data_IF_203518498582
#
_entry.id   IF_203518498582
#
_cell.length_a   1.000
_cell.length_b   1.000
_cell.length_c   1.000
_cell.angle_alpha   90.00
_cell.angle_beta   90.00
_cell.angle_gamma   90.00
#
_symmetry.space_group_name_H-M   'P 1'
#
loop_
_entity.id
_entity.type
_entity.pdbx_description
1 polymer ?
#
# COMPACT_ATOMS: atom_id res chain seq x y z
N UNK A 1 13.40 -7.83 -32.53
CA UNK A 1 12.90 -6.17 -32.11
C UNK A 1 11.68 -6.47 -30.97
N UNK A 2 10.64 -7.44 -30.76
CA UNK A 2 9.72 -8.04 -30.15
C UNK A 2 9.98 -8.17 -28.26
N UNK A 3 11.34 -8.78 -28.55
CA UNK A 3 11.49 -9.43 -26.95
C UNK A 3 12.51 -8.30 -26.47
N UNK A 4 13.20 -7.69 -26.81
CA UNK A 4 13.98 -6.57 -26.46
C UNK A 4 12.96 -5.23 -25.83
N UNK A 5 12.25 -4.72 -27.11
CA UNK A 5 10.57 -3.87 -26.51
C UNK A 5 10.26 -4.46 -25.03
N UNK A 6 9.31 -5.96 -25.08
CA UNK A 6 8.39 -6.22 -23.81
C UNK A 6 9.57 -6.01 -22.74
N UNK A 7 10.79 -6.44 -22.69
CA UNK A 7 11.74 -6.56 -21.53
C UNK A 7 11.82 -5.09 -20.89
N UNK A 8 12.11 -4.30 -21.97
CA UNK A 8 12.05 -2.92 -21.48
C UNK A 8 10.88 -2.49 -20.78
N UNK A 9 9.87 -3.06 -21.34
CA UNK A 9 7.74 -2.50 -20.90
C UNK A 9 8.03 -3.28 -19.95
N UNK A 10 8.45 -4.36 -19.20
CA UNK A 10 8.90 -4.95 -18.11
C UNK A 10 9.54 -5.02 -16.73
N UNK A 11 10.62 -4.27 -17.13
CA UNK A 11 11.48 -3.64 -16.11
C UNK A 11 11.16 -1.97 -16.05
N UNK A 12 10.50 -1.38 -16.81
CA UNK A 12 9.66 0.24 -16.51
C UNK A 12 8.84 -0.26 -15.50
N UNK A 13 7.99 -1.36 -15.78
CA UNK A 13 6.25 -1.34 -14.97
C UNK A 13 6.64 -1.94 -13.50
N UNK A 14 7.57 -2.98 -13.50
CA UNK A 14 8.59 -3.21 -12.25
C UNK A 14 8.91 -1.91 -11.23
N UNK A 15 9.52 -1.11 -11.96
CA UNK A 15 10.34 -0.10 -11.44
C UNK A 15 9.18 0.81 -10.76
N UNK A 16 8.03 1.28 -12.11
CA UNK A 16 7.27 2.16 -11.20
C UNK A 16 6.34 1.18 -10.04
N UNK A 17 5.91 0.46 -9.94
CA UNK A 17 5.25 -0.70 -9.09
C UNK A 17 5.84 -0.38 -8.10
N UNK A 18 7.41 -1.08 -7.69
CA UNK A 18 8.48 -0.70 -6.58
C UNK A 18 8.59 0.85 -6.37
N UNK A 19 8.54 1.76 -6.67
CA UNK A 19 8.84 3.12 -6.05
C UNK A 19 7.36 3.69 -5.40
N UNK A 20 6.70 3.24 -6.81
CA UNK A 20 4.60 3.46 -5.97
C UNK A 20 4.85 2.42 -4.61
N UNK A 21 5.16 1.34 -4.32
CA UNK A 21 5.32 0.59 -3.29
C UNK A 21 5.96 0.79 -2.57
N UNK A 22 7.03 1.83 -2.40
CA UNK A 22 7.82 2.15 -1.35
C UNK A 22 7.50 3.43 -0.97
N UNK A 23 6.67 4.38 -1.67
CA UNK A 23 6.28 5.49 -1.36
C UNK A 23 5.40 5.38 -0.45
N UNK A 24 4.14 4.39 -0.56
CA UNK A 24 2.82 4.07 0.60
C UNK A 24 3.66 3.54 2.05
N UNK A 25 4.75 3.15 2.10
CA UNK A 25 5.31 2.15 3.03
C UNK A 25 5.31 3.30 3.87
N UNK A 26 5.74 4.55 3.95
CA UNK A 26 6.10 6.06 4.95
C UNK A 26 5.10 5.84 6.11
N UNK A 27 3.80 5.99 5.38
CA UNK A 27 2.43 6.07 5.87
C UNK A 27 2.31 5.06 6.86
N UNK A 28 2.22 4.12 6.05
CA UNK A 28 2.07 2.30 7.17
C UNK A 28 3.13 1.93 8.24
N UNK A 29 4.60 2.52 8.10
CA UNK A 29 5.17 2.66 8.97
C UNK A 29 5.50 3.80 10.19
N UNK A 30 4.82 5.02 10.22
CA UNK A 30 4.46 5.57 11.35
C UNK A 30 3.23 5.10 11.51
N UNK A 31 2.61 4.34 11.34
CA UNK A 31 1.55 3.89 11.87
C UNK A 31 1.89 2.96 12.91
N UNK A 32 2.58 2.28 12.59
CA UNK A 32 3.23 1.00 13.09
C UNK A 32 4.18 1.45 14.10
N UNK A 33 4.91 2.42 14.07
CA UNK A 33 5.91 3.58 14.53
C UNK A 33 5.52 3.76 15.71
N UNK A 34 4.27 3.74 16.14
CA UNK A 34 3.66 4.96 17.05
C UNK A 34 3.38 4.15 18.38
N UNK A 35 2.51 3.13 18.07
CA UNK A 35 2.07 2.15 19.40
C UNK A 35 3.76 1.47 19.38
N UNK A 36 4.87 1.12 19.07
CA UNK A 36 6.00 0.45 19.33
C UNK A 36 6.84 1.80 20.33
N UNK A 37 7.19 2.96 20.02
CA UNK A 37 7.00 3.84 20.58
C UNK A 37 6.71 4.40 22.21
N UNK A 38 5.25 4.58 22.26
CA UNK A 38 4.73 4.01 23.34
C UNK A 38 4.94 2.64 24.03
N UNK A 39 5.31 1.96 23.67
CA UNK A 39 5.84 0.57 24.58
C UNK A 39 7.32 1.31 25.07
N UNK A 40 8.23 1.22 23.96
CA UNK A 40 9.72 1.16 23.95
C UNK A 40 10.16 2.53 24.64
N UNK A 41 9.57 4.17 24.66
CA UNK A 41 9.68 4.96 25.21
C UNK A 41 10.74 6.13 23.83
N UNK A 42 11.42 5.14 22.53
CA UNK A 42 12.75 5.41 22.07
C UNK A 42 12.45 5.88 20.80
N UNK A 43 12.54 6.62 20.11
CA UNK A 43 12.30 7.38 18.83
C UNK A 43 13.28 6.43 17.89
N UNK A 44 14.51 6.33 18.06
CA UNK A 44 15.12 5.62 17.14
C UNK A 44 14.78 3.98 17.13
N UNK A 45 14.73 3.41 18.45
CA UNK A 45 14.47 1.79 18.74
C UNK A 45 13.37 1.64 17.83
N UNK A 46 11.56 2.48 17.72
CA UNK A 46 10.68 2.34 17.09
C UNK A 46 10.60 2.30 15.68
N UNK A 47 11.36 3.59 15.37
CA UNK A 47 11.60 4.11 13.94
C UNK A 47 12.52 2.31 13.26
N UNK A 48 13.47 1.98 13.48
CA UNK A 48 14.63 0.95 13.44
C UNK A 48 13.27 -0.30 13.08
N UNK A 49 12.52 -0.71 14.10
CA UNK A 49 11.75 -1.68 14.36
C UNK A 49 10.65 -2.06 13.93
N UNK A 50 10.29 -0.52 13.03
CA UNK A 50 8.77 -0.73 12.54
C UNK A 50 9.59 -0.90 11.05
N UNK A 51 10.77 0.00 10.56
CA UNK A 51 11.26 -0.03 9.31
C UNK A 51 11.85 -1.09 8.80
N UNK A 52 12.51 -2.10 10.03
CA UNK A 52 13.06 -3.81 9.66
C UNK A 52 11.88 -4.58 9.11
N UNK A 53 10.45 -4.56 10.47
CA UNK A 53 9.54 -5.41 10.21
C UNK A 53 8.95 -4.83 8.46
N UNK A 54 8.63 -3.72 8.17
CA UNK A 54 7.71 -2.93 6.92
C UNK A 54 9.01 -4.01 5.67
N UNK A 55 10.30 -3.82 6.09
CA UNK A 55 11.36 -3.74 4.51
C UNK A 55 11.15 -5.43 4.72
N UNK A 56 10.89 -6.32 5.66
CA UNK A 56 11.02 -7.67 5.84
C UNK A 56 9.66 -8.15 5.28
N UNK A 57 8.72 -7.94 5.28
CA UNK A 57 7.13 -8.43 4.95
C UNK A 57 7.26 -7.87 3.27
N UNK A 58 7.46 -7.06 2.88
CA UNK A 58 7.45 -6.54 1.70
C UNK A 58 8.39 -7.62 0.65
N UNK A 59 9.75 -7.61 1.37
CA UNK A 59 10.78 -8.51 0.77
C UNK A 59 9.76 -9.92 0.69
N UNK A 60 9.48 -10.71 1.59
CA UNK A 60 8.86 -11.91 1.76
C UNK A 60 7.71 -11.93 0.94
N UNK A 61 6.53 -10.77 0.83
CA UNK A 61 5.37 -10.79 -0.15
C UNK A 61 5.99 -10.68 -1.57
N UNK A 62 7.06 -10.30 -1.61
CA UNK A 62 7.62 -10.35 -3.23
C UNK A 62 8.11 -11.83 -3.70
N UNK A 63 8.60 -12.53 -2.68
CA UNK A 63 9.30 -13.42 -3.22
C UNK A 63 8.17 -14.56 -3.08
N UNK A 64 6.93 -14.49 -2.30
CA UNK A 64 5.63 -15.43 -2.36
C UNK A 64 5.02 -14.99 -3.28
N UNK A 65 4.97 -13.94 -3.78
CA UNK A 65 4.28 -13.18 -5.20
C UNK A 65 5.06 -13.65 -6.23
N UNK A 66 6.34 -13.79 -6.57
CA UNK A 66 7.00 -14.51 -7.35
C UNK A 66 6.82 -15.85 -8.04
N UNK A 67 6.90 -16.64 -6.53
CA UNK A 67 6.60 -18.53 -6.46
C UNK A 67 5.48 -18.64 -6.73
N UNK A 68 4.17 -17.97 -6.76
CA UNK A 68 3.10 -17.84 -6.93
C UNK A 68 2.92 -17.35 -8.15
N UNK A 69 3.51 -16.64 -9.11
CA UNK A 69 3.72 -16.18 -10.40
C UNK A 69 3.79 -17.16 -11.17
N UNK A 70 4.97 -17.69 -11.22
CA UNK A 70 5.75 -18.57 -11.97
C UNK A 70 4.96 -20.60 -11.92
N UNK A 71 4.73 -20.17 -11.13
CA UNK A 71 3.70 -21.57 -10.91
C UNK A 71 2.55 -22.00 -11.14
N UNK A 72 1.57 -20.99 -10.58
CA UNK A 72 0.31 -21.52 -10.81
C UNK A 72 -1.04 -19.99 -11.38
N UNK A 73 -0.03 -19.19 -11.51
CA UNK A 73 -0.58 -17.70 -12.03
C UNK A 73 -1.96 -18.06 -13.33
N UNK A 74 -3.24 -17.29 -13.21
CA UNK A 74 -4.51 -17.58 -13.75
C UNK A 74 -5.33 -16.52 -13.61
N UNK A 75 -6.31 -16.04 -14.06
CA UNK A 75 -7.11 -15.16 -13.83
C UNK A 75 -8.17 -15.18 -11.97
N UNK A 76 -8.23 -16.21 -12.42
CA UNK A 76 -9.12 -16.97 -11.10
C UNK A 76 -8.30 -16.50 -9.39
N UNK A 77 -6.85 -16.81 -9.78
CA UNK A 77 -5.93 -16.62 -8.47
C UNK A 77 -5.48 -15.41 -8.48
N UNK A 78 -5.94 -14.21 -9.58
CA UNK A 78 -5.36 -12.91 -9.40
C UNK A 78 -6.78 -12.31 -8.81
N UNK A 79 -7.87 -12.99 -8.83
CA UNK A 79 -9.00 -12.10 -8.64
C UNK A 79 -8.98 -12.27 -7.29
N UNK A 80 -8.80 -13.51 -6.88
CA UNK A 80 -8.96 -14.03 -5.36
C UNK A 80 -7.80 -13.39 -4.27
N UNK A 81 -6.64 -12.95 -4.77
CA UNK A 81 -5.69 -12.24 -4.09
C UNK A 81 -6.14 -10.83 -4.07
N UNK A 82 -6.46 -10.61 -5.53
CA UNK A 82 -6.77 -9.00 -5.20
C UNK A 82 -8.10 -8.65 -4.37
N UNK A 83 -8.84 -9.77 -4.30
CA UNK A 83 -9.92 -9.56 -3.04
C UNK A 83 -9.08 -10.16 -1.77
N UNK A 84 -8.62 -10.72 -1.38
CA UNK A 84 -7.82 -11.02 -0.21
C UNK A 84 -7.30 -9.72 0.46
N UNK A 85 -6.45 -9.22 -0.70
CA UNK A 85 -5.27 -7.46 -0.31
C UNK A 85 -6.53 -6.77 0.17
N UNK A 86 -7.49 -6.63 -0.49
CA UNK A 86 -8.19 -5.37 -0.56
C UNK A 86 -9.29 -5.83 0.72
N UNK A 87 -9.33 -6.32 1.25
CA UNK A 87 -10.26 -7.17 2.51
C UNK A 87 -9.25 -6.56 3.64
N UNK A 88 -8.21 -7.02 3.47
CA UNK A 88 -7.02 -6.69 4.46
C UNK A 88 -6.46 -4.94 4.42
N UNK A 89 -6.49 -4.65 3.24
CA UNK A 89 -6.32 -2.72 3.38
C UNK A 89 -7.83 -2.23 4.35
N UNK A 90 -8.66 -2.63 3.53
CA UNK A 90 -10.00 -2.23 4.09
C UNK A 90 -10.09 -2.66 5.79
N UNK A 91 -9.79 -3.80 6.37
CA UNK A 91 -10.19 -3.78 7.96
C UNK A 91 -8.43 -3.38 8.93
N UNK A 92 -7.66 -3.13 7.97
CA UNK A 92 -6.76 -2.24 8.68
C UNK A 92 -6.80 -0.30 8.67
N UNK A 93 -7.33 0.02 7.70
CA UNK A 93 -8.38 0.94 7.90
C UNK A 93 -9.35 1.20 8.80
N UNK A 94 -10.27 0.70 8.94
CA UNK A 94 -11.19 0.29 9.90
C UNK A 94 -10.80 0.01 11.37
N UNK A 95 -9.94 -0.79 11.59
CA UNK A 95 -9.21 -1.16 12.99
C UNK A 95 -7.58 -0.38 13.25
N UNK A 96 -7.14 0.41 12.42
CA UNK A 96 -6.10 0.80 12.24
C UNK A 96 -6.48 2.37 12.18
N UNK A 97 -6.19 2.82 11.01
CA UNK A 97 -6.33 4.15 10.65
C UNK A 97 -7.40 4.97 11.29
N UNK A 98 -8.30 4.87 11.12
CA UNK A 98 -9.71 5.12 11.66
C UNK A 98 -9.36 5.65 13.52
N UNK A 99 -9.12 4.47 14.14
CA UNK A 99 -9.36 4.60 15.46
C UNK A 99 -8.25 5.38 16.23
N UNK A 100 -7.01 5.54 15.12
CA UNK A 100 -5.45 6.17 15.48
C UNK A 100 -5.99 7.72 15.48
N UNK A 101 -6.86 8.28 14.08
CA UNK A 101 -7.13 9.32 13.76
C UNK A 101 -8.08 10.06 14.87
N UNK A 102 -8.84 8.84 15.33
CA UNK A 102 -9.82 9.30 16.43
C UNK A 102 -9.20 9.83 17.89
N UNK A 103 -7.72 9.19 18.18
CA UNK A 103 -7.23 9.14 19.45
C UNK A 103 -6.36 10.34 18.76
N UNK A 104 -6.25 10.86 18.09
CA UNK A 104 -5.10 12.24 17.58
C UNK A 104 -5.82 13.63 17.31
N UNK A 105 -7.32 13.08 17.06
CA UNK A 105 -8.43 14.15 16.76
C UNK A 105 -9.51 13.63 17.31
N UNK A 106 -9.75 13.75 18.90
CA UNK A 106 -10.88 13.39 19.76
C UNK A 106 -12.24 14.54 19.39
N UNK A 107 -11.83 15.78 18.67
CA UNK A 107 -12.73 16.93 18.44
C UNK A 107 -13.12 16.80 16.79
N UNK A 108 -12.73 16.32 16.08
CA UNK A 108 -13.25 15.70 14.70
C UNK A 108 -13.23 16.97 13.90
N UNK A 109 -12.22 18.11 14.56
CA UNK A 109 -11.91 19.25 13.38
C UNK A 109 -11.57 19.07 11.91
N UNK A 110 -10.60 17.46 11.88
CA UNK A 110 -9.78 17.68 10.34
C UNK A 110 -10.14 15.92 10.92
N UNK A 111 -10.69 15.26 10.63
CA UNK A 111 -10.93 13.82 10.75
C UNK A 111 -11.55 13.48 9.70
N UNK A 112 -13.04 13.72 9.96
CA UNK A 112 -13.73 13.90 8.53
C UNK A 112 -13.69 14.57 7.34
N UNK A 113 -13.23 15.85 7.25
CA UNK A 113 -12.88 16.23 5.97
C UNK A 113 -11.54 15.69 5.63
N UNK A 114 -10.64 15.35 6.11
CA UNK A 114 -9.54 14.70 5.47
C UNK A 114 -9.50 12.99 4.53
N UNK A 115 -11.05 12.19 5.67
CA UNK A 115 -11.36 11.36 5.27
C UNK A 115 -12.05 11.28 3.97
N UNK A 116 -12.78 12.28 3.77
CA UNK A 116 -13.87 12.57 2.70
C UNK A 116 -13.16 13.27 1.73
N UNK A 117 -11.91 14.02 1.76
CA UNK A 117 -11.18 14.97 1.00
C UNK A 117 -10.34 14.14 0.40
N UNK A 118 -9.75 12.31 0.84
CA UNK A 118 -8.98 11.85 0.19
C UNK A 118 -10.18 10.85 -0.49
N UNK A 119 -11.09 10.43 -0.11
CA UNK A 119 -11.86 9.56 -1.01
C UNK A 119 -12.35 10.21 -2.15
N UNK A 120 -12.70 11.55 -2.29
CA UNK A 120 -13.39 12.11 -3.67
C UNK A 120 -11.93 12.12 -4.18
N UNK A 121 -10.24 12.63 -3.48
CA UNK A 121 -9.34 13.13 -4.38
C UNK A 121 -8.94 11.30 -5.12
N UNK A 122 -8.76 10.42 -4.42
CA UNK A 122 -8.94 8.69 -5.41
C UNK A 122 -10.02 9.28 -6.21
N UNK A 123 -11.36 9.20 -6.22
CA UNK A 123 -12.46 9.10 -7.31
C UNK A 123 -12.18 10.28 -8.32
N UNK A 124 -11.81 11.40 -8.11
CA UNK A 124 -11.18 12.08 -8.83
C UNK A 124 -9.86 11.29 -9.72
N UNK A 125 -8.75 11.22 -9.08
CA UNK A 125 -8.02 10.67 -10.03
C UNK A 125 -8.31 8.94 -10.69
N UNK A 126 -9.24 8.23 -10.62
CA UNK A 126 -9.58 6.96 -11.02
C UNK A 126 -10.39 7.54 -12.48
N UNK A 127 -11.08 8.49 -12.08
CA UNK A 127 -11.69 8.95 -13.24
C UNK A 127 -10.97 10.02 -14.16
N UNK A 128 -9.90 10.18 -14.08
CA UNK A 128 -8.91 10.83 -15.03
C UNK A 128 -8.12 9.71 -15.67
N UNK A 129 -8.07 8.31 -14.96
CA UNK A 129 -7.16 7.23 -15.90
C UNK A 129 -8.24 6.40 -16.52
N UNK A 130 -9.36 6.84 -16.26
CA UNK A 130 -10.55 5.87 -16.95
C UNK A 130 -11.10 6.49 -18.25
N UNK A 131 -10.54 7.97 -18.13
CA UNK A 131 -10.88 8.60 -19.46
C UNK A 131 -9.56 8.69 -20.44
N UNK A 132 -8.39 8.18 -19.90
CA UNK A 132 -7.20 8.33 -20.48
C UNK A 132 -6.96 7.25 -20.68
N UNK A 133 -7.80 5.93 -20.14
CA UNK A 133 -7.30 4.34 -20.78
C UNK A 133 -8.34 4.12 -21.79
N UNK A 134 -9.85 4.67 -21.92
CA UNK A 134 -10.31 4.70 -23.13
C UNK A 134 -10.12 5.08 -24.63
N UNK A 135 -9.13 5.90 -24.70
CA UNK A 135 -8.26 6.48 -26.14
C UNK A 135 -7.17 5.56 -26.40
N UNK A 136 -6.93 4.17 -25.83
CA UNK A 136 -6.08 3.67 -26.66
C UNK A 136 -6.42 2.30 -26.97
#
# INVERSE_FOLDING_TARGET
>A
MDLEHQSHQLKTLGIQVAIALGIHILPEGLIISLPIYFSTGSRWKSFLIAGSIGISAQMLGAIFGYVLFVTYWNDGVSAILFAIISAVLLYNVLHGMIPLANKYDPEDEYRTYSLFGGIIFFAIVEALFDISGTNS
#
